data_IF_126429253528
#
_entry.id   IF_126429253528
#
_cell.length_a   1.000
_cell.length_b   1.000
_cell.length_c   1.000
_cell.angle_alpha   90.00
_cell.angle_beta   90.00
_cell.angle_gamma   90.00
#
_symmetry.space_group_name_H-M   'P 1'
#
loop_
_entity.id
_entity.type
_entity.pdbx_description
1 polymer ?
#
# COMPACT_ATOMS: atom_id res chain seq x y z
N UNK A 1 -26.41 8.09 -7.88
CA UNK A 1 -25.94 6.70 -8.05
C UNK A 1 -24.42 7.26 -7.82
N UNK A 2 -23.42 7.39 -6.91
CA UNK A 2 -22.54 8.19 -6.89
C UNK A 2 -21.88 7.66 -5.91
N UNK A 3 -20.89 6.55 -5.53
CA UNK A 3 -19.96 6.84 -4.37
C UNK A 3 -19.23 5.41 -5.08
N UNK A 4 -19.29 5.44 -6.36
CA UNK A 4 -17.68 4.47 -6.54
C UNK A 4 -16.85 5.87 -7.21
N UNK A 5 -16.17 5.94 -6.38
CA UNK A 5 -14.56 6.66 -5.96
C UNK A 5 -13.94 6.09 -7.28
N UNK A 6 -12.92 6.69 -8.08
CA UNK A 6 -12.03 5.28 -8.89
C UNK A 6 -11.09 4.35 -8.20
N UNK A 7 -11.01 3.21 -8.39
CA UNK A 7 -10.06 2.24 -7.42
C UNK A 7 -8.63 2.92 -7.41
N UNK A 8 -8.48 3.92 -8.13
CA UNK A 8 -7.05 4.54 -8.35
C UNK A 8 -7.03 5.30 -7.02
N UNK A 9 -8.12 6.55 -6.39
CA UNK A 9 -8.01 6.87 -5.34
C UNK A 9 -8.95 6.19 -3.85
N UNK A 10 -8.60 4.79 -4.15
CA UNK A 10 -8.71 4.05 -3.20
C UNK A 10 -7.75 3.54 -2.33
N UNK A 11 -6.96 3.89 -1.26
CA UNK A 11 -6.09 3.72 -0.47
C UNK A 11 -5.59 2.21 -0.19
N UNK A 12 -7.53 1.29 0.25
CA UNK A 12 -7.05 0.06 0.51
C UNK A 12 -7.30 -0.63 -0.99
N UNK A 13 -7.36 -0.19 -1.90
CA UNK A 13 -7.27 -0.71 -2.80
C UNK A 13 -5.22 -1.16 -3.29
N UNK A 14 -4.81 0.31 -3.12
CA UNK A 14 -3.71 0.13 -3.55
C UNK A 14 -2.85 -0.56 -2.41
N UNK A 15 -2.99 -1.17 -1.56
CA UNK A 15 -2.76 -1.49 0.07
C UNK A 15 -2.96 -2.73 -0.53
N UNK A 16 -4.09 -3.30 -0.70
CA UNK A 16 -4.16 -4.91 -1.33
C UNK A 16 -3.34 -5.25 -2.08
N UNK A 17 -3.30 -4.52 -3.49
CA UNK A 17 -2.41 -5.12 -4.66
C UNK A 17 -1.24 -4.85 -4.00
N UNK A 18 -0.51 -4.37 -3.07
CA UNK A 18 0.96 -4.55 -2.10
C UNK A 18 1.22 -5.78 -1.49
N UNK A 19 0.26 -5.92 -0.59
CA UNK A 19 0.27 -7.46 0.23
C UNK A 19 0.06 -8.37 -0.94
N UNK A 20 -0.33 -8.60 -1.84
CA UNK A 20 -0.65 -9.37 -3.21
C UNK A 20 1.20 -9.43 -3.48
N UNK A 21 1.19 -8.38 -3.74
CA UNK A 21 3.25 -8.54 -4.70
C UNK A 21 3.59 -8.77 -3.81
N UNK A 22 4.11 -8.62 -2.45
CA UNK A 22 4.89 -9.07 -1.51
C UNK A 22 4.45 -10.43 -1.03
N UNK A 23 3.38 -10.91 -0.91
CA UNK A 23 3.27 -12.49 -1.17
C UNK A 23 3.98 -13.63 -2.38
N UNK A 24 3.79 -12.63 -3.43
CA UNK A 24 4.25 -13.29 -4.81
C UNK A 24 5.63 -13.11 -4.92
N UNK A 25 6.74 -12.39 -4.19
CA UNK A 25 7.96 -11.90 -4.03
C UNK A 25 8.53 -10.62 -4.76
N UNK A 26 7.38 -10.22 -5.31
CA UNK A 26 7.28 -8.75 -6.44
C UNK A 26 7.54 -7.49 -5.24
N UNK A 27 8.71 -7.54 -4.56
CA UNK A 27 8.95 -7.01 -3.24
C UNK A 27 9.16 -5.25 -3.53
N UNK A 28 9.97 -4.37 -4.60
CA UNK A 28 10.35 -3.40 -5.57
C UNK A 28 8.74 -2.98 -5.58
N UNK A 29 7.87 -3.35 -6.76
CA UNK A 29 6.50 -3.27 -6.94
C UNK A 29 5.11 -3.35 -5.28
N UNK A 30 5.58 -3.93 -4.93
CA UNK A 30 4.71 -4.14 -3.89
C UNK A 30 5.18 -2.52 -2.40
N UNK A 31 6.27 -2.36 -2.67
CA UNK A 31 6.40 -1.00 -1.94
C UNK A 31 5.96 -0.01 -2.99
N UNK A 32 6.24 0.45 -4.00
CA UNK A 32 5.67 1.74 -5.12
C UNK A 32 4.14 1.30 -4.63
N UNK A 33 3.08 0.20 -5.03
CA UNK A 33 2.00 0.26 -4.09
C UNK A 33 1.85 0.51 -2.89
N UNK A 34 2.62 0.06 -1.96
CA UNK A 34 2.37 0.77 -0.09
C UNK A 34 2.68 2.63 -0.58
N UNK A 35 3.41 3.11 -1.28
CA UNK A 35 3.33 4.36 -1.33
C UNK A 35 2.10 5.38 -1.87
N UNK A 36 1.52 4.86 -3.07
CA UNK A 36 1.18 5.21 -3.71
C UNK A 36 -0.56 5.18 -2.45
N UNK A 37 -0.45 4.02 -1.92
CA UNK A 37 -1.76 4.09 -0.42
C UNK A 37 -1.63 5.06 0.52
N UNK A 38 -0.05 5.39 0.91
CA UNK A 38 0.29 6.48 2.04
C UNK A 38 -0.02 7.45 0.83
N UNK A 39 0.38 8.11 0.25
CA UNK A 39 -0.14 9.30 -0.74
C UNK A 39 -1.61 9.38 -0.21
N UNK A 40 -2.37 8.68 -0.55
CA UNK A 40 -3.94 8.76 -0.69
C UNK A 40 -4.34 8.47 0.90
N UNK A 41 -3.69 8.54 1.99
CA UNK A 41 -4.12 8.57 3.33
C UNK A 41 -3.95 9.29 3.81
N UNK A 42 -5.17 10.23 4.72
CA UNK A 42 -5.52 11.11 5.72
C UNK A 42 -5.53 11.20 7.02
N UNK A 43 -5.80 9.39 7.02
CA UNK A 43 -5.85 9.31 8.85
C UNK A 43 -4.36 8.69 8.97
N UNK A 44 -3.89 9.07 10.45
CA UNK A 44 -2.59 9.03 11.08
C UNK A 44 -2.63 7.24 11.39
N UNK A 45 -3.43 6.92 11.89
CA UNK A 45 -3.38 5.59 12.10
C UNK A 45 -3.24 4.16 10.86
N UNK A 46 -3.68 4.69 9.49
CA UNK A 46 -3.12 3.92 8.38
C UNK A 46 -2.05 4.18 8.35
N UNK A 47 -1.67 5.50 8.13
CA UNK A 47 -0.04 6.06 8.04
C UNK A 47 0.94 5.32 8.38
N UNK A 48 0.49 4.94 9.84
CA UNK A 48 1.19 3.96 10.74
C UNK A 48 1.54 2.79 10.45
N UNK A 49 0.46 2.61 10.04
CA UNK A 49 -0.04 1.09 9.31
C UNK A 49 0.73 0.92 8.14
N UNK A 50 0.43 1.36 7.57
CA UNK A 50 1.16 1.55 5.87
C UNK A 50 3.29 1.15 5.71
N UNK A 51 3.50 2.65 7.01
CA UNK A 51 4.92 2.78 7.20
C UNK A 51 5.60 1.60 7.64
N UNK A 52 4.86 1.06 8.10
CA UNK A 52 5.57 -0.05 9.29
C UNK A 52 5.42 -1.65 7.84
N UNK A 53 4.68 -1.37 7.26
CA UNK A 53 4.61 -2.47 5.93
C UNK A 53 5.66 -2.20 5.23
N UNK A 54 6.32 -1.05 4.76
CA UNK A 54 7.05 -0.39 3.99
C UNK A 54 8.77 -1.00 4.55
N UNK A 55 8.71 -0.34 5.74
CA UNK A 55 10.15 -1.00 6.79
C UNK A 55 9.80 -2.25 6.84
N UNK A 56 9.21 -3.04 7.01
CA UNK A 56 9.48 -4.72 6.66
C UNK A 56 9.47 -5.41 5.23
N UNK A 57 9.73 -4.95 4.36
CA UNK A 57 9.70 -5.14 3.63
C UNK A 57 11.22 -4.98 2.81
N UNK A 58 11.86 -3.83 3.12
CA UNK A 58 12.63 -3.02 2.96
C UNK A 58 13.88 -3.91 3.91
N UNK A 59 13.87 -4.33 5.00
CA UNK A 59 14.76 -4.75 6.06
C UNK A 59 14.32 -6.74 5.19
N UNK A 60 13.65 -7.22 4.45
CA UNK A 60 13.91 -8.57 3.71
C UNK A 60 14.50 -8.45 2.50
N UNK A 61 14.24 -7.33 2.09
CA UNK A 61 15.51 -7.50 0.67
C UNK A 61 17.06 -7.02 1.07
N UNK A 62 17.78 -7.22 2.21
CA UNK A 62 18.98 -7.33 2.88
C UNK A 62 19.62 -8.67 2.88
#
# INVERSE_FOLDING_TARGET
NELALPLEQYRWYHAARADLLRRTGRYAEALAAYEQALALTENAADRTFLLRRIAQISRSER
#
